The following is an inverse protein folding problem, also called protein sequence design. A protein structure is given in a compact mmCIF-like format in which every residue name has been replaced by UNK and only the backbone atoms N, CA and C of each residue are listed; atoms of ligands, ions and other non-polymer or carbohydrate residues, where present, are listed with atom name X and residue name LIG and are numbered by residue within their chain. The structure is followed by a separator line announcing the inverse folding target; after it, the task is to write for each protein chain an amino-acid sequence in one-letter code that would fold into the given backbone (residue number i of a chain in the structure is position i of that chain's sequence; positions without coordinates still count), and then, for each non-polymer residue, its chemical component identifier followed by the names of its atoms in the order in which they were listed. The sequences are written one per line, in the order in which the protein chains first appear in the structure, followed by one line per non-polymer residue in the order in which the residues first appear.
data_IF_563778259335
#
_entry.id   IF_563778259335
#
_cell.length_a   1.000
_cell.length_b   1.000
_cell.length_c   1.000
_cell.angle_alpha   90.00
_cell.angle_beta   90.00
_cell.angle_gamma   90.00
#
_symmetry.space_group_name_H-M   'P 1'
#
loop_
_entity.id
_entity.type
_entity.pdbx_description
1 polymer ?
#
# COMPACT_ATOMS: atom_id res chain seq x y z
N UNK A 1 19.37 4.78 4.20
CA UNK A 1 20.83 3.70 3.80
C UNK A 1 20.26 2.58 4.73
N UNK A 2 20.56 1.50 3.73
CA UNK A 2 20.66 0.20 4.58
C UNK A 2 21.75 -0.52 4.49
N UNK A 3 22.11 -1.51 5.10
CA UNK A 3 22.91 -2.40 5.25
C UNK A 3 23.04 -3.44 4.23
N UNK A 4 23.62 -3.54 3.50
CA UNK A 4 23.97 -4.24 2.11
C UNK A 4 24.85 -6.07 2.60
N UNK A 5 24.91 -6.32 1.94
CA UNK A 5 25.28 -7.95 2.70
C UNK A 5 26.17 -8.60 2.76
N UNK A 6 27.49 -7.54 2.48
CA UNK A 6 28.94 -7.30 2.50
C UNK A 6 28.90 -6.15 3.75
N UNK A 7 28.25 -5.88 4.58
CA UNK A 7 28.19 -4.67 5.53
C UNK A 7 27.99 -3.64 5.35
N UNK A 8 28.13 -2.89 3.90
CA UNK A 8 28.61 -1.54 3.40
C UNK A 8 27.10 -0.90 3.24
N UNK A 9 26.73 0.10 4.00
CA UNK A 9 25.47 1.16 3.45
C UNK A 9 25.34 1.44 2.35
N UNK A 10 24.65 1.11 1.82
CA UNK A 10 23.78 1.42 0.25
C UNK A 10 22.87 2.27 0.86
N UNK A 11 22.81 3.65 -0.31
CA UNK A 11 21.54 4.46 -0.63
C UNK A 11 20.78 3.62 -1.82
N UNK A 12 19.07 3.40 -1.25
CA UNK A 12 18.15 2.86 -1.70
C UNK A 12 16.68 3.38 -1.79
N UNK A 13 16.02 4.08 -2.89
CA UNK A 13 14.89 4.76 -3.03
C UNK A 13 14.05 3.65 -1.86
N UNK A 14 13.48 4.09 -0.91
CA UNK A 14 12.47 3.06 0.20
C UNK A 14 11.62 4.10 0.70
N UNK A 15 9.81 3.89 0.31
CA UNK A 15 8.95 4.61 0.92
C UNK A 15 8.79 4.74 2.68
N UNK A 16 9.17 5.25 3.52
CA UNK A 16 8.78 5.96 4.60
C UNK A 16 7.57 5.95 5.25
N UNK A 17 6.65 5.28 5.86
CA UNK A 17 5.20 5.53 6.39
C UNK A 17 5.39 5.65 7.96
N UNK A 18 4.26 6.66 8.71
CA UNK A 18 4.81 6.64 9.60
C UNK A 18 3.72 5.80 10.58
N UNK A 19 3.38 5.34 11.76
CA UNK A 19 2.36 4.54 11.63
C UNK A 19 2.35 4.18 13.68
N UNK A 20 1.58 4.15 14.67
CA UNK A 20 1.59 3.32 15.39
C UNK A 20 1.82 2.45 15.78
N UNK A 21 1.30 2.33 16.77
CA UNK A 21 1.43 0.52 17.79
C UNK A 21 0.16 -0.70 17.04
N UNK A 22 -0.92 0.08 17.01
CA UNK A 22 -1.88 -0.30 16.58
C UNK A 22 -2.33 -0.38 15.14
N UNK A 23 -1.27 -0.12 14.31
CA UNK A 23 -1.44 0.11 12.72
C UNK A 23 -1.86 -1.27 12.21
N UNK A 24 -0.43 -2.06 12.54
CA UNK A 24 -0.26 -3.18 11.87
C UNK A 24 -1.50 -4.18 12.43
N UNK A 25 -1.42 -4.80 13.16
CA UNK A 25 -3.01 -5.29 13.79
C UNK A 25 -3.95 -4.85 13.21
N UNK A 26 -4.48 -3.20 13.64
CA UNK A 26 -5.66 -2.91 13.02
C UNK A 26 -5.84 -3.21 11.35
N UNK A 27 -4.55 -2.68 10.73
CA UNK A 27 -5.23 -3.29 8.98
C UNK A 27 -4.84 -4.85 8.47
N UNK A 28 -4.47 -5.79 9.79
CA UNK A 28 -5.01 -6.93 9.58
C UNK A 28 -3.12 -7.26 8.72
N UNK A 29 -2.52 -6.76 8.55
CA UNK A 29 -1.14 -6.81 7.80
C UNK A 29 -0.25 -7.81 8.73
N UNK A 30 0.27 -9.07 8.07
CA UNK A 30 0.83 -9.93 8.60
C UNK A 30 2.26 -10.03 8.23
N UNK A 31 3.00 -10.25 9.88
CA UNK A 31 4.81 -10.48 10.03
C UNK A 31 4.87 -11.76 9.70
N UNK A 32 5.68 -11.83 8.64
CA UNK A 32 6.12 -12.52 8.05
C UNK A 32 7.71 -13.90 8.88
N UNK A 33 8.08 -12.59 9.63
CA UNK A 33 9.92 -13.00 10.45
C UNK A 33 9.95 -11.90 11.36
N UNK A 34 10.63 -12.17 12.41
CA UNK A 34 10.74 -11.26 13.61
C UNK A 34 9.26 -10.64 14.76
N UNK A 35 9.27 -9.71 14.45
CA UNK A 35 8.13 -9.29 15.71
C UNK A 35 7.69 -7.67 14.90
N UNK A 36 6.15 -7.75 15.26
CA UNK A 36 5.63 -6.38 15.43
C UNK A 36 6.27 -5.42 16.56
N UNK A 37 5.96 -4.04 16.69
CA UNK A 37 6.65 -2.95 18.11
C UNK A 37 5.71 -3.24 18.93
N UNK A 38 6.05 -2.84 19.91
CA UNK A 38 5.44 -2.96 21.49
C UNK A 38 6.08 -2.04 22.53
N UNK A 39 4.91 -1.55 23.03
CA UNK A 39 4.92 -0.31 23.93
C UNK A 39 5.91 -0.73 25.49
N UNK A 40 6.11 -1.97 25.24
CA UNK A 40 7.11 -2.47 26.54
C UNK A 40 8.58 -1.98 26.40
N UNK A 41 8.91 -2.03 24.74
CA UNK A 41 10.53 -1.54 24.21
C UNK A 41 10.19 -0.27 23.88
N UNK A 42 10.90 0.40 24.95
CA UNK A 42 11.42 2.17 24.46
C UNK A 42 12.25 2.53 23.94
N UNK A 43 13.07 1.11 23.04
CA UNK A 43 13.75 1.08 22.09
C UNK A 43 13.36 1.65 20.33
N UNK A 44 12.15 0.73 20.62
CA UNK A 44 11.22 0.43 19.31
C UNK A 44 11.43 1.73 18.62
N UNK A 45 10.60 2.88 19.19
CA UNK A 45 10.19 4.15 18.76
C UNK A 45 11.19 5.23 17.88
N UNK A 46 12.76 4.90 17.97
CA UNK A 46 13.34 5.06 17.42
C UNK A 46 14.46 4.58 16.72
N UNK A 47 14.69 3.15 16.88
CA UNK A 47 15.85 2.41 16.87
C UNK A 47 15.27 1.06 15.99
N UNK A 48 13.68 1.20 15.98
CA UNK A 48 13.30 -0.17 14.98
C UNK A 48 12.84 0.03 13.53
N UNK A 49 12.67 -0.92 13.09
CA UNK A 49 11.87 -0.91 11.74
C UNK A 49 11.65 -1.73 10.98
N UNK A 50 10.63 -1.70 10.43
CA UNK A 50 9.51 -2.83 9.83
C UNK A 50 9.62 -2.93 8.49
N UNK A 51 9.92 -3.76 7.95
CA UNK A 51 10.42 -3.67 6.22
C UNK A 51 9.20 -4.54 5.21
N UNK A 52 8.80 -3.96 4.40
CA UNK A 52 7.96 -4.86 3.31
C UNK A 52 8.76 -6.50 2.55
N UNK A 53 8.38 -7.63 2.00
CA UNK A 53 9.17 -8.69 1.43
C UNK A 53 9.96 -7.70 0.19
N UNK A 54 9.19 -6.68 -0.42
CA UNK A 54 9.73 -5.93 -1.66
C UNK A 54 11.04 -5.17 -1.33
N UNK A 55 11.12 -4.14 -0.19
CA UNK A 55 12.35 -3.33 0.67
C UNK A 55 13.03 -4.60 0.78
N UNK A 56 13.04 -5.69 1.38
CA UNK A 56 13.91 -6.49 1.81
C UNK A 56 14.81 -7.48 0.71
N UNK A 57 13.55 -7.63 -0.24
CA UNK A 57 14.53 -8.36 -1.67
C UNK A 57 15.50 -6.78 -2.16
N UNK A 58 14.84 -6.04 -2.00
CA UNK A 58 15.52 -4.94 -3.16
C UNK A 58 17.15 -4.18 -1.98
N UNK A 59 16.81 -4.75 -0.84
CA UNK A 59 18.34 -4.48 -0.43
C UNK A 59 19.18 -6.32 -0.24
N UNK A 60 19.04 -6.51 -0.95
CA UNK A 60 19.68 -8.11 -1.27
C UNK A 60 19.52 -8.69 0.21
N UNK A 61 18.95 -8.89 0.85
CA UNK A 61 18.81 -9.15 2.35
C UNK A 61 17.77 -10.75 2.32
N UNK A 62 17.13 -11.05 0.98
CA UNK A 62 16.23 -11.82 0.98
C UNK A 62 16.95 -12.60 -0.80
N UNK A 63 16.76 -13.71 -1.31
CA UNK A 63 17.44 -14.08 -2.28
C UNK A 63 15.71 -14.14 -3.01
N UNK A 64 16.36 -13.63 -4.19
CA UNK A 64 15.45 -13.92 -5.19
C UNK A 64 14.88 -14.49 -6.27
N UNK A 65 15.89 -15.69 -6.04
CA UNK A 65 16.15 -16.86 -7.11
C UNK A 65 15.52 -17.76 -6.87
N UNK A 66 13.80 -17.83 -6.49
CA UNK A 66 12.56 -18.51 -6.94
C UNK A 66 13.25 -20.04 -5.83
N UNK A 67 14.16 -19.79 -4.70
CA UNK A 67 14.09 -20.75 -3.79
C UNK A 67 13.01 -21.16 -2.99
N UNK A 68 12.30 -22.10 -2.52
CA UNK A 68 11.26 -22.54 -2.16
C UNK A 68 10.71 -22.02 -0.40
N UNK A 69 11.99 -22.21 0.30
CA UNK A 69 11.70 -21.43 1.22
C UNK A 69 12.68 -20.01 1.44
N UNK A 70 12.10 -18.75 1.84
CA UNK A 70 12.53 -17.94 1.77
C UNK A 70 13.12 -17.59 3.03
N UNK A 71 14.70 -17.08 2.98
CA UNK A 71 15.23 -17.15 4.58
C UNK A 71 15.11 -15.58 4.87
N UNK A 72 13.93 -15.46 5.56
CA UNK A 72 13.76 -14.16 6.02
C UNK A 72 14.70 -13.59 7.09
N UNK A 73 15.13 -14.08 7.99
CA UNK A 73 15.73 -14.17 9.66
C UNK A 73 17.41 -13.41 9.17
N UNK A 74 17.84 -13.77 7.62
CA UNK A 74 19.06 -12.63 7.47
C UNK A 74 19.08 -11.17 6.87
N UNK A 75 17.61 -10.98 7.26
CA UNK A 75 17.31 -9.14 7.12
C UNK A 75 16.90 -8.74 8.68
N UNK A 76 16.55 -10.10 9.95
CA UNK A 76 16.71 -9.14 10.75
C UNK A 76 17.91 -9.15 11.66
N UNK A 77 17.90 -7.22 12.39
CA UNK A 77 19.11 -6.98 13.17
C UNK A 77 19.93 -5.97 11.94
N UNK A 78 19.93 -6.44 10.68
CA UNK A 78 20.51 -5.42 9.77
C UNK A 78 19.88 -3.80 10.13
N UNK A 79 21.18 -3.41 9.70
CA UNK A 79 21.26 -1.51 10.19
C UNK A 79 20.48 -0.92 9.10
N UNK A 80 19.34 -0.15 9.35
CA UNK A 80 18.64 0.62 8.60
C UNK A 80 18.78 2.49 9.10
N UNK A 81 18.63 3.09 7.57
CA UNK A 81 18.61 4.81 8.46
C UNK A 81 17.86 5.23 7.35
N UNK A 82 16.54 5.54 8.13
CA UNK A 82 15.32 6.26 6.91
C UNK A 82 15.50 7.67 6.70
N UNK A 83 16.52 8.31 6.55
CA UNK A 83 16.89 9.61 6.24
C UNK A 83 16.42 10.59 6.26
N UNK A 84 14.85 10.11 7.57
CA UNK A 84 13.77 11.68 7.72
C UNK A 84 14.85 12.36 8.78
N UNK A 85 16.19 12.36 9.95
CA UNK A 85 16.30 13.01 10.99
C UNK A 85 16.90 13.99 9.94
N UNK A 86 16.39 15.31 11.07
CA UNK A 86 16.84 16.64 10.57
C UNK A 86 18.46 16.69 11.53
N UNK A 87 18.80 15.26 12.25
CA UNK A 87 20.42 15.74 13.13
C UNK A 87 21.16 14.97 12.15
N UNK A 88 21.90 15.58 10.87
CA UNK A 88 22.87 15.17 9.92
C UNK A 88 24.31 15.08 10.64
N UNK A 89 24.25 15.06 11.44
CA UNK A 89 25.97 15.06 12.75
C UNK A 89 25.71 13.48 13.57
N UNK A 90 24.43 12.78 13.55
CA UNK A 90 24.38 11.43 14.01
C UNK A 90 23.81 10.63 13.28
N UNK A 91 24.44 9.96 12.30
CA UNK A 91 23.92 8.68 11.85
C UNK A 91 23.32 8.15 12.83
N UNK A 92 21.73 8.12 13.04
CA UNK A 92 20.82 7.17 13.69
C UNK A 92 20.15 5.96 13.27
N UNK A 93 21.14 5.37 13.59
CA UNK A 93 20.74 3.63 12.79
C UNK A 93 19.96 3.10 13.92
N UNK A 94 19.06 3.00 13.13
CA UNK A 94 18.35 1.47 13.79
C UNK A 94 18.15 0.15 13.05
N UNK A 95 17.44 -1.25 13.74
CA UNK A 95 17.63 -2.22 13.39
C UNK A 95 16.57 -2.73 12.83
N UNK A 96 16.72 -3.70 11.60
CA UNK A 96 15.09 -4.01 11.09
C UNK A 96 14.87 -5.31 12.39
N UNK A 97 13.51 -5.24 12.84
CA UNK A 97 12.98 -5.95 13.89
C UNK A 97 11.99 -6.41 13.23
N UNK A 98 11.58 -6.65 12.12
CA UNK A 98 10.30 -7.59 11.40
C UNK A 98 10.21 -7.27 9.92
N UNK A 99 9.82 -8.39 9.17
CA UNK A 99 9.29 -8.21 8.15
C UNK A 99 7.76 -8.64 7.86
N UNK A 100 7.12 -7.73 7.28
CA UNK A 100 5.62 -7.73 6.82
C UNK A 100 5.40 -8.49 5.57
N UNK A 101 4.38 -9.21 5.35
CA UNK A 101 3.91 -9.56 3.87
C UNK A 101 4.03 -8.35 3.03
N UNK A 102 3.82 -8.37 1.65
CA UNK A 102 3.86 -7.56 0.62
C UNK A 102 1.97 -7.21 1.21
N UNK A 103 1.75 -6.05 0.51
CA UNK A 103 0.61 -5.61 0.33
C UNK A 103 0.20 -4.58 -0.36
N UNK A 104 -1.15 -4.01 -1.18
CA UNK A 104 -0.94 -2.50 -2.14
C UNK A 104 -1.80 -1.47 -1.06
N UNK A 105 -1.20 -0.59 -0.75
CA UNK A 105 -1.22 0.63 -0.22
C UNK A 105 -1.24 1.32 -1.12
N UNK A 106 -0.90 1.70 -2.15
CA UNK A 106 -1.33 2.70 -3.36
C UNK A 106 -1.95 2.45 -4.03
N UNK A 107 -2.72 1.41 -4.34
CA UNK A 107 -3.57 0.73 -5.18
C UNK A 107 -3.10 -0.41 -6.22
N UNK A 108 -4.12 -1.17 -6.15
CA UNK A 108 -3.68 -2.73 -7.05
C UNK A 108 -3.46 -2.58 -8.28
N UNK A 109 -3.50 -1.27 -9.00
CA UNK A 109 -2.29 -1.51 -10.51
C UNK A 109 -1.03 -0.84 -10.53
N UNK A 110 -0.50 -0.42 -9.11
CA UNK A 110 1.11 -0.17 -8.99
C UNK A 110 1.39 -1.34 -8.71
N UNK A 111 2.71 -1.72 -8.97
CA UNK A 111 3.66 -2.64 -8.44
C UNK A 111 3.98 -2.03 -7.00
N UNK A 112 3.89 -3.19 -6.30
CA UNK A 112 4.33 -2.91 -4.47
C UNK A 112 5.76 -2.70 -4.64
N UNK A 113 5.87 -1.34 -4.19
CA UNK A 113 7.36 -0.58 -3.87
C UNK A 113 8.08 -1.03 -2.76
N UNK A 114 9.52 -0.83 -2.54
CA UNK A 114 9.60 -0.81 -0.96
C UNK A 114 8.80 0.05 0.20
N UNK A 115 8.55 -0.28 1.56
CA UNK A 115 8.13 0.05 2.10
C UNK A 115 8.82 0.17 3.63
N UNK A 116 8.87 0.96 4.04
CA UNK A 116 9.34 0.50 5.82
C UNK A 116 8.60 1.56 6.65
N UNK A 117 7.88 0.96 7.13
CA UNK A 117 6.95 0.95 8.60
C UNK A 117 8.16 1.90 9.61
N UNK A 118 7.57 3.41 10.34
CA UNK A 118 8.23 3.85 11.46
C UNK A 118 6.87 4.01 12.58
N UNK A 119 7.70 3.56 13.36
CA UNK A 119 7.05 4.31 14.37
C UNK A 119 7.19 5.35 15.05
N UNK A 120 6.08 6.22 15.11
CA UNK A 120 5.73 7.36 15.84
C UNK A 120 4.70 7.62 16.78
N UNK A 121 4.60 8.44 17.93
CA UNK A 121 3.77 8.85 18.76
C UNK A 121 3.67 10.76 18.31
N UNK A 122 3.82 10.98 17.57
CA UNK A 122 3.90 12.51 16.87
C UNK A 122 2.35 12.42 15.95
N UNK A 123 1.33 13.02 16.56
CA UNK A 123 0.10 13.10 16.15
C UNK A 123 0.47 13.75 14.86
N UNK A 124 1.27 14.75 14.53
CA UNK A 124 1.75 15.41 12.67
C UNK A 124 1.80 14.40 11.59
N UNK A 125 2.29 13.54 12.34
CA UNK A 125 2.59 12.34 11.21
C UNK A 125 1.84 11.49 10.82
N UNK A 126 0.95 11.28 11.87
CA UNK A 126 -0.39 10.38 11.43
C UNK A 126 -1.49 10.99 11.68
N UNK A 127 -1.94 11.75 10.45
CA UNK A 127 -3.37 12.80 10.56
C UNK A 127 -4.85 11.62 10.34
N UNK A 128 -3.92 10.64 10.04
CA UNK A 128 -5.36 10.11 9.41
C UNK A 128 -5.54 9.06 10.60
N UNK A 129 -6.74 8.31 11.44
CA UNK A 129 -7.10 7.74 12.27
C UNK A 129 -7.79 6.41 11.58
N UNK A 130 -7.24 5.61 11.69
CA UNK A 130 -8.13 4.25 10.73
C UNK A 130 -9.17 3.16 11.96
N UNK A 131 -10.10 3.25 11.27
CA UNK A 131 -10.84 2.57 12.53
C UNK A 131 -11.25 1.44 11.48
N UNK A 132 -11.21 0.09 12.17
CA UNK A 132 -11.91 -1.47 11.95
C UNK A 132 -13.19 -1.27 12.54
N UNK A 133 -14.41 -1.49 11.87
CA UNK A 133 -16.00 -1.65 12.19
C UNK A 133 -16.35 -2.61 11.73
N UNK A 134 -17.00 -3.16 12.44
CA UNK A 134 -18.03 -4.90 11.90
C UNK A 134 -19.31 -4.45 11.15
N UNK A 135 -18.91 -5.25 9.93
CA UNK A 135 -20.44 -5.06 8.98
C UNK A 135 -21.55 -5.20 9.96
N UNK A 136 -22.20 -3.95 9.10
CA UNK A 136 -23.52 -3.76 9.30
C UNK A 136 -24.07 -2.62 10.74
N UNK A 137 -22.81 -2.01 10.91
CA UNK A 137 -22.29 -1.48 12.41
C UNK A 137 -21.75 0.24 12.47
N UNK A 138 -21.59 0.65 10.72
CA UNK A 138 -21.25 1.37 9.64
C UNK A 138 -21.56 3.00 10.95
N UNK A 139 -23.35 3.01 10.42
CA UNK A 139 -23.90 3.94 11.15
C UNK A 139 -23.86 4.46 13.04
N UNK A 140 -23.61 3.50 13.66
CA UNK A 140 -23.57 3.35 14.69
C UNK A 140 -22.07 4.02 15.28
N UNK A 141 -21.13 3.41 14.86
CA UNK A 141 -19.80 3.54 14.87
C UNK A 141 -19.85 5.32 14.52
N UNK A 142 -19.90 5.19 13.38
CA UNK A 142 -19.87 7.10 12.66
C UNK A 142 -20.83 7.94 14.22
N UNK A 143 -21.78 7.51 14.41
CA UNK A 143 -22.54 8.63 15.43
C UNK A 143 -21.94 8.14 16.83
N UNK A 144 -21.06 7.19 17.40
CA UNK A 144 -20.72 7.23 18.45
C UNK A 144 -19.11 7.99 18.55
N UNK A 145 -18.23 7.91 17.19
CA UNK A 145 -17.16 8.76 17.13
C UNK A 145 -17.34 10.00 17.15
N UNK A 146 -18.40 10.59 16.42
CA UNK A 146 -18.80 12.02 16.51
C UNK A 146 -19.15 12.99 17.79
N UNK A 147 -19.95 11.98 18.65
CA UNK A 147 -20.09 12.16 19.71
C UNK A 147 -18.67 12.50 20.58
N UNK A 148 -17.80 11.33 20.54
CA UNK A 148 -16.86 11.41 21.50
C UNK A 148 -15.97 12.06 20.88
N UNK A 149 -15.28 12.96 19.94
CA UNK A 149 -15.21 13.77 19.02
C UNK A 149 -15.55 15.04 19.61
N UNK A 150 -16.82 15.33 20.16
CA UNK A 150 -17.63 16.43 20.47
C UNK A 150 -17.02 16.57 21.83
N UNK A 151 -17.25 15.52 22.99
CA UNK A 151 -16.74 15.50 24.37
C UNK A 151 -15.37 16.02 23.94
N UNK A 152 -14.49 15.98 23.26
CA UNK A 152 -13.17 16.17 23.63
C UNK A 152 -13.02 18.14 23.19
N UNK A 153 -14.04 18.42 22.44
CA UNK A 153 -14.15 19.84 22.13
C UNK A 153 -13.42 19.96 20.83
N UNK A 154 -13.52 18.77 20.01
CA UNK A 154 -12.87 19.35 18.72
C UNK A 154 -14.23 20.30 18.11
N UNK A 155 -13.66 21.60 17.49
CA UNK A 155 -14.34 22.07 16.74
C UNK A 155 -14.36 22.45 15.27
N UNK A 156 -13.79 20.92 14.73
CA UNK A 156 -13.61 21.07 13.20
C UNK A 156 -14.52 20.39 12.42
N UNK A 157 -15.21 20.40 10.99
CA UNK A 157 -15.97 19.15 10.71
C UNK A 157 -15.65 17.62 10.67
N UNK A 158 -16.83 16.78 10.86
CA UNK A 158 -16.41 15.79 11.11
C UNK A 158 -16.26 15.05 9.71
N UNK A 159 -14.82 14.72 9.07
CA UNK A 159 -14.72 13.99 7.85
C UNK A 159 -14.52 12.95 7.79
N UNK A 160 -14.90 11.95 6.93
CA UNK A 160 -14.88 10.59 6.96
C UNK A 160 -14.84 9.76 5.77
N UNK A 161 -13.99 8.62 5.37
CA UNK A 161 -14.02 8.22 4.30
C UNK A 161 -13.82 7.12 4.59
N UNK A 162 -14.93 6.05 3.51
CA UNK A 162 -14.73 4.59 4.13
C UNK A 162 -13.43 4.20 2.58
N UNK A 163 -13.20 2.98 3.14
CA UNK A 163 -11.87 2.73 2.16
C UNK A 163 -12.27 1.92 0.84
N UNK A 164 -13.03 1.30 0.98
CA UNK A 164 -13.96 0.76 -0.25
C UNK A 164 -14.42 1.75 -0.90
N UNK A 165 -15.01 2.64 -0.73
CA UNK A 165 -14.93 4.58 -1.75
C UNK A 165 -14.11 4.82 -2.15
N UNK A 166 -12.82 5.22 -1.34
CA UNK A 166 -11.35 5.22 -2.22
C UNK A 166 -10.76 4.52 -3.13
N UNK A 167 -10.81 2.99 -2.57
CA UNK A 167 -10.57 2.58 -3.83
C UNK A 167 -11.51 2.28 -4.86
N UNK A 168 -13.13 2.34 -4.76
CA UNK A 168 -14.02 2.63 -6.19
C UNK A 168 -13.55 3.90 -6.69
N UNK A 169 -13.46 4.77 -5.96
CA UNK A 169 -13.24 6.05 -7.23
C UNK A 169 -11.28 5.93 -7.72
N UNK A 170 -11.24 5.51 -6.90
CA UNK A 170 -9.49 5.49 -8.14
C UNK A 170 -10.21 4.57 -9.40
N UNK A 171 -10.35 3.30 -9.37
CA UNK A 171 -10.76 2.65 -10.32
C UNK A 171 -12.37 3.49 -11.26
N UNK A 172 -12.62 4.49 -10.76
CA UNK A 172 -13.35 4.64 -11.79
C UNK A 172 -13.34 5.33 -13.13
N UNK A 173 -12.29 5.90 -13.40
CA UNK A 173 -11.37 6.40 -14.59
C UNK A 173 -11.39 4.97 -15.78
N UNK A 174 -10.60 3.93 -15.00
CA UNK A 174 -10.56 2.55 -16.02
C UNK A 174 -12.04 1.87 -16.38
N UNK A 175 -12.99 2.06 -15.53
CA UNK A 175 -14.20 1.83 -15.60
C UNK A 175 -15.17 2.55 -16.94
N UNK A 176 -14.58 3.65 -17.00
CA UNK A 176 -15.13 4.53 -17.90
C UNK A 176 -14.40 4.59 -19.06
N UNK A 177 -12.98 4.13 -19.50
CA UNK A 177 -11.99 3.90 -20.03
C UNK A 177 -12.75 2.39 -21.21
N UNK A 178 -13.21 1.38 -20.22
CA UNK A 178 -13.54 -0.14 -20.48
C UNK A 178 -15.06 0.38 -21.05
N UNK A 179 -16.01 1.12 -20.59
CA UNK A 179 -16.67 1.13 -21.20
C UNK A 179 -16.87 1.96 -22.36
N UNK A 180 -16.48 2.68 -22.82
CA UNK A 180 -15.58 3.63 -24.20
C UNK A 180 -15.32 2.55 -25.04
N UNK A 181 -14.28 1.64 -24.84
CA UNK A 181 -13.76 0.64 -25.75
C UNK A 181 -14.74 -0.08 -26.03
N UNK A 182 -15.39 -0.65 -25.18
CA UNK A 182 -16.97 -1.93 -25.36
C UNK A 182 -17.35 -1.06 -26.65
N UNK A 183 -17.84 0.05 -26.42
CA UNK A 183 -19.10 0.83 -27.09
C UNK A 183 -18.33 0.89 -28.73
N UNK A 184 -17.00 1.30 -28.77
CA UNK A 184 -16.07 1.38 -30.22
C UNK A 184 -15.69 -0.04 -30.71
N UNK A 185 -15.71 -1.12 -29.59
CA UNK A 185 -15.92 -2.54 -30.37
C UNK A 185 -17.34 -3.08 -30.74
N UNK A 186 -18.13 -2.84 -30.21
CA UNK A 186 -20.16 -2.55 -31.35
C UNK A 186 -19.58 -1.76 -32.46
N UNK A 187 -20.17 -0.81 -32.26
CA UNK A 187 -19.82 -0.02 -33.36
C UNK A 187 -18.66 -0.52 -34.99
N UNK A 188 -17.47 -0.99 -34.40
CA UNK A 188 -16.82 -1.75 -35.37
C UNK A 188 -17.06 -3.32 -35.73
N UNK A 189 -18.12 -3.85 -34.64
CA UNK A 189 -18.24 -5.00 -35.32
C UNK A 189 -19.72 -4.35 -36.32
N UNK A 190 -20.71 -3.85 -35.56
CA UNK A 190 -21.37 -3.34 -36.69
C UNK A 190 -21.48 -2.98 -38.52
N UNK A 191 -20.23 -2.16 -38.24
CA UNK A 191 -19.54 -1.47 -39.52
C UNK A 191 -19.23 -2.54 -40.09
N UNK A 192 -18.56 -3.61 -39.65
CA UNK A 192 -17.71 -4.76 -40.61
C UNK A 192 -18.89 -5.87 -40.86
N UNK A 193 -19.91 -5.65 -40.19
CA UNK A 193 -21.26 -6.36 -40.76
C UNK A 193 -22.27 -5.99 -41.92
N UNK A 194 -22.07 -4.60 -41.81
CA UNK A 194 -22.25 -3.45 -43.12
C UNK A 194 -21.87 -3.68 -44.20
N UNK A 195 -20.41 -3.78 -44.09
CA UNK A 195 -19.55 -3.69 -45.28
C UNK A 195 -19.82 -5.00 -45.53
N UNK A 196 -19.47 -6.49 -45.26
CA UNK A 196 -19.63 -7.57 -45.70
C UNK A 196 -21.46 -7.54 -46.16
N UNK A 197 -21.94 -7.11 -45.95
CA UNK A 197 -23.33 -7.44 -46.39
C UNK A 197 -23.45 -6.79 -47.82
N UNK A 198 -22.65 -5.70 -47.65
CA UNK A 198 -22.46 -4.70 -49.32
C UNK A 198 -21.75 -5.28 -49.75
N UNK A 199 -20.88 -5.89 -49.43
CA UNK A 199 -20.00 -6.51 -50.67
C UNK A 199 -21.01 -7.65 -51.15
N UNK A 200 -21.12 -8.60 -50.52
CA UNK A 200 -22.04 -9.58 -50.72
C UNK A 200 -23.26 -9.11 -51.68
N UNK A 201 -23.87 -8.30 -51.52
CA UNK A 201 -25.00 -7.80 -51.99
C UNK A 201 -24.49 -7.08 -53.50
N UNK A 202 -23.23 -6.64 -53.25
CA UNK A 202 -23.03 -6.22 -54.79
C UNK A 202 -22.54 -7.32 -55.66
N UNK A 203 -21.97 -8.15 -54.92
CA UNK A 203 -21.66 -9.27 -55.80
C UNK A 203 -22.52 -10.20 -56.41
N UNK A 204 -23.84 -10.11 -56.07
CA UNK A 204 -25.01 -11.09 -56.01
C UNK A 204 -25.27 -10.19 -57.29
N UNK A 205 -25.40 -8.80 -57.49
CA UNK A 205 -26.18 -8.22 -58.55
C UNK A 205 -25.16 -7.82 -59.83
N UNK A 206 -23.93 -8.28 -59.63
CA UNK A 206 -22.91 -8.65 -61.09
C UNK A 206 -23.06 -9.94 -61.82
N UNK A 207 -23.97 -11.04 -61.03
CA UNK A 207 -23.90 -12.31 -61.66
C UNK A 207 -25.75 -12.26 -62.19
N UNK A 208 -26.36 -11.32 -61.96
CA UNK A 208 -27.29 -11.61 -62.67
C UNK A 208 -27.43 -10.60 -63.96
#
# INVERSE_FOLDING_TARGET
KAEGEKGTMMERAVNNYFIDYDYIPGMGITILEGRNYDRSMTTDKDKAYIVNETAARRFGWIDSTGASVKNYSSALGKKFFPGVSLDTTAENYGFIIGIMKDFHYKGMQNEIEPLVLLLTDEPRRTPLLNIRIKKGKEQEAIAFIDQKRKEFGDKYPFEYQFMDNMIAEAYKGEKRMGMLLLSFTVLTIFLAILGLLGLASFLTQQRT
#
